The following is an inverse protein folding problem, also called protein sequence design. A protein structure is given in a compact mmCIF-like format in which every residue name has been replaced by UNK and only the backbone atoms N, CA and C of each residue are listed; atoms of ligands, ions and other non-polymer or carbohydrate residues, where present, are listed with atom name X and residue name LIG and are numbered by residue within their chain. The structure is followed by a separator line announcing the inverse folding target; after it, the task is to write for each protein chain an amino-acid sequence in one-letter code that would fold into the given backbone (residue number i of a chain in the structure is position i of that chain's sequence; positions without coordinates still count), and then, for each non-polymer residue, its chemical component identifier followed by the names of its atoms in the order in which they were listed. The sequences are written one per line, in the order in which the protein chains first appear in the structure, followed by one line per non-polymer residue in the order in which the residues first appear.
data_IF_965793297383
#
_entry.id   IF_965793297383
#
_cell.length_a   1.000
_cell.length_b   1.000
_cell.length_c   1.000
_cell.angle_alpha   90.00
_cell.angle_beta   90.00
_cell.angle_gamma   90.00
#
_symmetry.space_group_name_H-M   'P 1'
#
loop_
_entity.id
_entity.type
_entity.pdbx_description
1 polymer ?
#
# COMPACT_ATOMS: atom_id res chain seq x y z
N UNK A 1 -25.38 -3.86 3.78
CA UNK A 1 -24.25 -3.07 4.03
C UNK A 1 -24.01 -3.48 6.02
N UNK A 2 -22.82 -3.19 5.99
CA UNK A 2 -22.46 -3.84 7.64
C UNK A 2 -23.25 -2.55 8.70
N UNK A 3 -24.07 -2.78 9.62
CA UNK A 3 -24.44 -1.68 10.13
C UNK A 3 -23.50 -0.86 10.86
N UNK A 4 -24.01 0.09 11.15
CA UNK A 4 -22.95 1.33 11.86
C UNK A 4 -22.54 0.48 12.83
N UNK A 5 -21.08 0.19 14.00
CA UNK A 5 -20.84 0.20 15.01
C UNK A 5 -21.78 1.16 16.33
N UNK A 6 -22.35 0.43 16.67
CA UNK A 6 -22.94 0.84 17.89
C UNK A 6 -22.18 1.42 19.20
N UNK A 7 -20.75 1.74 18.80
CA UNK A 7 -19.79 2.17 20.22
C UNK A 7 -18.84 3.10 18.97
N UNK A 8 -17.99 4.12 19.20
CA UNK A 8 -17.13 4.80 18.87
C UNK A 8 -15.93 3.65 18.81
N UNK A 9 -15.33 3.15 18.10
CA UNK A 9 -13.97 2.29 17.89
C UNK A 9 -12.81 3.00 18.99
N UNK A 10 -12.81 4.35 19.31
CA UNK A 10 -12.05 4.98 20.04
C UNK A 10 -11.83 4.39 21.40
N UNK A 11 -13.04 4.68 21.65
CA UNK A 11 -13.68 4.08 23.37
C UNK A 11 -13.34 2.84 23.45
N UNK A 12 -13.84 1.84 22.19
CA UNK A 12 -13.20 0.25 22.14
C UNK A 12 -11.33 0.17 22.53
N UNK A 13 -11.30 0.57 21.93
CA UNK A 13 -9.46 0.37 21.79
C UNK A 13 -9.08 0.58 22.97
N UNK A 14 -9.45 2.34 23.20
CA UNK A 14 -8.49 2.88 24.70
C UNK A 14 -9.03 1.60 25.63
N UNK A 15 -9.88 1.05 26.20
CA UNK A 15 -10.73 0.26 27.11
C UNK A 15 -9.91 -1.02 27.10
N UNK A 16 -9.52 -1.73 25.87
CA UNK A 16 -9.06 -2.99 25.62
C UNK A 16 -7.84 -2.87 26.04
N UNK A 17 -6.91 -2.00 26.28
CA UNK A 17 -5.55 -1.67 26.32
C UNK A 17 -5.20 -2.16 27.45
N UNK A 18 -6.31 -2.17 28.16
CA UNK A 18 -6.32 -2.16 30.15
C UNK A 18 -6.23 -3.82 30.31
N UNK A 19 -6.82 -4.33 29.36
CA UNK A 19 -6.59 -5.82 29.40
C UNK A 19 -5.41 -6.86 28.82
N UNK A 20 -4.60 -6.71 28.81
CA UNK A 20 -3.20 -7.34 27.82
C UNK A 20 -3.92 -9.22 27.96
N UNK A 21 -4.20 -9.23 29.47
CA UNK A 21 -5.10 -10.69 29.58
C UNK A 21 -5.96 -11.57 29.05
N UNK A 22 -6.90 -10.89 27.64
CA UNK A 22 -7.79 -11.44 27.20
C UNK A 22 -7.01 -12.06 25.81
N UNK A 23 -5.79 -12.47 25.84
CA UNK A 23 -4.88 -13.11 25.19
C UNK A 23 -3.90 -14.23 26.23
N UNK A 24 -4.23 -15.38 25.43
CA UNK A 24 -3.76 -16.44 26.72
C UNK A 24 -1.92 -16.42 26.94
N UNK A 25 -1.44 -17.11 27.42
CA UNK A 25 0.00 -17.39 26.74
C UNK A 25 0.72 -17.55 25.59
N UNK A 26 -0.12 -18.10 24.88
CA UNK A 26 0.13 -18.40 23.77
C UNK A 26 -0.15 -17.33 22.63
N UNK A 27 -0.70 -16.48 23.36
CA UNK A 27 -1.50 -15.12 22.40
C UNK A 27 -2.20 -15.22 21.75
N UNK A 28 -2.90 -16.51 21.68
CA UNK A 28 -4.63 -16.94 21.35
C UNK A 28 -5.92 -16.57 22.07
N UNK A 29 -6.81 -15.42 21.22
CA UNK A 29 -7.64 -14.93 21.75
C UNK A 29 -8.63 -15.58 22.95
N UNK A 30 -8.56 -15.28 24.00
CA UNK A 30 -9.29 -16.62 25.03
C UNK A 30 -10.77 -16.48 24.79
N UNK A 31 -11.49 -17.57 25.24
CA UNK A 31 -12.64 -18.12 24.52
C UNK A 31 -13.57 -17.34 25.59
N UNK A 32 -15.00 -16.93 24.51
CA UNK A 32 -16.13 -16.57 24.86
C UNK A 32 -16.26 -16.33 26.11
N UNK A 33 -16.77 -17.46 26.75
CA UNK A 33 -16.76 -17.94 28.24
C UNK A 33 -15.72 -17.28 29.45
N UNK A 34 -14.81 -16.75 29.10
CA UNK A 34 -13.53 -16.79 30.04
C UNK A 34 -13.79 -15.39 31.30
N UNK A 35 -13.97 -15.41 32.31
CA UNK A 35 -14.36 -14.31 33.22
C UNK A 35 -13.80 -13.10 32.50
N UNK A 36 -12.66 -12.77 31.48
CA UNK A 36 -12.08 -11.76 31.66
C UNK A 36 -12.97 -10.76 30.61
N UNK A 37 -13.88 -11.13 30.15
CA UNK A 37 -15.01 -10.77 29.14
C UNK A 37 -16.14 -10.05 29.95
N UNK A 38 -15.98 -10.48 31.48
CA UNK A 38 -17.28 -9.62 32.17
C UNK A 38 -16.28 -8.89 33.13
N UNK A 39 -14.88 -9.06 32.79
CA UNK A 39 -14.17 -7.81 33.79
C UNK A 39 -13.95 -6.47 32.75
N UNK A 40 -13.93 -6.80 31.28
CA UNK A 40 -13.63 -5.75 30.68
C UNK A 40 -14.90 -4.89 30.07
N UNK A 41 -16.80 -6.00 30.31
CA UNK A 41 -17.85 -5.04 30.25
C UNK A 41 -17.85 -4.25 31.39
N UNK A 42 -17.44 -4.37 32.60
CA UNK A 42 -17.77 -3.91 33.60
C UNK A 42 -16.88 -2.46 34.28
N UNK A 43 -16.08 -2.39 32.62
CA UNK A 43 -14.90 -1.56 32.81
C UNK A 43 -15.71 -0.07 32.88
N UNK A 44 -15.00 1.24 33.26
CA UNK A 44 -16.11 2.66 33.87
C UNK A 44 -16.12 3.20 32.20
N UNK A 45 -15.64 3.04 31.07
CA UNK A 45 -15.78 3.49 30.00
C UNK A 45 -16.90 2.82 29.03
N UNK A 46 -16.99 1.49 29.14
CA UNK A 46 -18.24 0.80 28.83
C UNK A 46 -19.70 1.00 29.96
N UNK A 47 -19.58 1.26 31.15
CA UNK A 47 -20.77 1.26 31.87
C UNK A 47 -21.31 2.83 31.88
N UNK A 48 -20.28 3.95 31.70
CA UNK A 48 -20.92 5.36 31.35
C UNK A 48 -21.59 5.04 29.92
N UNK A 49 -21.36 4.43 28.94
CA UNK A 49 -21.53 4.45 27.56
C UNK A 49 -23.01 3.97 27.38
N UNK A 50 -22.91 2.47 28.65
CA UNK A 50 -24.73 1.62 28.53
C UNK A 50 -25.20 2.66 29.54
N UNK A 51 -24.92 4.04 30.38
CA UNK A 51 -26.06 4.29 31.07
C UNK A 51 -26.88 5.43 30.24
N UNK A 52 -25.36 6.05 29.05
CA UNK A 52 -26.05 6.91 28.45
C UNK A 52 -27.06 6.53 27.32
N UNK A 53 -26.88 5.82 27.12
CA UNK A 53 -27.70 4.70 25.80
C UNK A 53 -28.80 3.95 26.42
N UNK A 54 -28.73 4.03 27.75
CA UNK A 54 -30.50 3.47 28.33
C UNK A 54 -31.19 4.57 28.34
N UNK A 55 -30.65 5.71 28.83
CA UNK A 55 -31.24 7.14 28.77
C UNK A 55 -32.05 7.72 27.61
N UNK A 56 -31.07 7.25 26.44
CA UNK A 56 -31.60 7.48 25.32
C UNK A 56 -32.53 6.97 24.55
N UNK A 57 -33.26 5.87 25.23
CA UNK A 57 -34.17 4.67 24.87
C UNK A 57 -33.75 3.88 23.92
N UNK A 58 -32.58 3.66 23.29
CA UNK A 58 -31.89 2.69 22.16
C UNK A 58 -31.48 1.72 22.53
N UNK A 59 -31.64 0.28 22.37
CA UNK A 59 -31.40 -0.92 23.08
C UNK A 59 -30.48 -1.48 22.36
N UNK A 60 -29.61 -0.25 21.09
CA UNK A 60 -28.07 -0.61 20.50
C UNK A 60 -26.75 -0.24 21.54
N UNK A 61 -26.86 -0.02 23.15
CA UNK A 61 -25.65 0.38 23.81
C UNK A 61 -25.29 -0.44 24.53
N UNK A 62 -25.86 -1.99 24.95
CA UNK A 62 -25.45 -3.27 25.68
C UNK A 62 -24.56 -3.57 24.99
N UNK A 63 -23.34 -3.72 25.51
CA UNK A 63 -22.01 -4.68 25.01
C UNK A 63 -22.08 -6.09 25.81
N UNK A 64 -22.78 -7.28 25.40
CA UNK A 64 -22.60 -8.51 26.38
C UNK A 64 -20.96 -8.65 26.25
N UNK A 65 -20.97 -9.44 26.93
CA UNK A 65 -19.28 -10.16 27.18
C UNK A 65 -18.90 -10.80 25.49
N UNK A 66 -20.20 -11.51 25.16
CA UNK A 66 -19.89 -12.33 24.11
C UNK A 66 -19.53 -11.61 22.95
N UNK A 67 -20.21 -10.56 22.78
CA UNK A 67 -20.36 -9.42 21.81
C UNK A 67 -18.85 -8.81 21.60
N UNK A 68 -18.64 -8.20 22.80
CA UNK A 68 -16.91 -8.25 22.61
C UNK A 68 -16.01 -9.05 22.28
N UNK A 69 -16.12 -10.01 22.70
CA UNK A 69 -15.02 -11.35 22.29
C UNK A 69 -15.55 -11.26 20.64
N UNK A 70 -16.85 -11.66 20.23
CA UNK A 70 -17.06 -11.83 18.38
C UNK A 70 -16.90 -10.50 17.80
N UNK A 71 -16.63 -9.38 18.32
CA UNK A 71 -15.93 -8.29 17.59
C UNK A 71 -14.40 -8.15 17.66
N UNK A 72 -13.82 -9.22 18.48
CA UNK A 72 -12.45 -8.90 18.10
C UNK A 72 -12.05 -10.31 17.42
N UNK A 73 -12.52 -11.30 18.03
CA UNK A 73 -12.50 -12.77 17.25
C UNK A 73 -12.76 -12.05 15.37
N UNK A 74 -14.00 -11.52 15.48
CA UNK A 74 -13.65 -11.27 13.75
C UNK A 74 -12.84 -10.28 13.29
N UNK A 75 -12.33 -10.11 14.16
CA UNK A 75 -11.19 -8.60 13.29
C UNK A 75 -12.20 -7.48 13.02
N UNK A 76 -13.29 -7.28 13.73
CA UNK A 76 -13.85 -5.90 13.20
C UNK A 76 -13.20 -4.73 13.34
N UNK A 77 -13.22 -3.94 12.69
CA UNK A 77 -12.32 -2.46 12.51
C UNK A 77 -10.63 -2.44 12.71
N UNK A 78 -10.42 -3.56 12.61
CA UNK A 78 -8.86 -3.85 12.95
C UNK A 78 -8.37 -3.91 14.61
N UNK A 79 -9.48 -4.87 15.54
CA UNK A 79 -9.18 -4.33 16.31
C UNK A 79 -8.75 -5.53 17.05
N UNK A 80 -8.53 -6.81 16.48
CA UNK A 80 -7.39 -7.70 16.84
C UNK A 80 -6.01 -7.57 16.54
N UNK A 81 -6.17 -6.87 15.57
CA UNK A 81 -4.51 -6.69 14.69
C UNK A 81 -4.22 -5.23 15.92
N UNK A 82 -4.88 -4.18 15.90
CA UNK A 82 -4.69 -3.33 16.80
C UNK A 82 -4.06 -3.67 18.53
N UNK A 83 -4.74 -4.72 19.49
CA UNK A 83 -4.43 -5.27 19.84
C UNK A 83 -3.59 -5.78 20.27
N UNK A 84 -3.53 -7.10 19.27
CA UNK A 84 -2.21 -7.49 18.76
C UNK A 84 -0.56 -6.92 18.70
N UNK A 85 -0.58 -5.86 18.12
CA UNK A 85 0.56 -4.88 17.98
C UNK A 85 0.92 -4.14 19.75
N UNK A 86 -0.04 -4.02 20.15
CA UNK A 86 -0.11 -3.38 21.50
C UNK A 86 0.75 -4.15 22.57
N UNK A 87 0.02 -5.47 22.45
CA UNK A 87 0.81 -6.64 23.58
C UNK A 87 1.91 -7.15 23.10
N UNK A 88 2.50 -6.74 21.36
CA UNK A 88 3.17 -7.36 21.17
C UNK A 88 4.44 -7.56 21.85
N UNK A 89 4.52 -6.80 22.58
CA UNK A 89 6.01 -7.25 23.70
C UNK A 89 5.82 -7.99 25.21
N UNK A 90 4.68 -8.37 25.08
CA UNK A 90 3.59 -9.26 25.95
C UNK A 90 3.80 -10.81 25.55
N UNK A 91 3.95 -11.20 24.22
CA UNK A 91 3.36 -12.56 23.38
C UNK A 91 4.89 -13.43 23.09
N UNK A 92 4.25 -14.74 22.88
CA UNK A 92 5.53 -15.27 22.74
C UNK A 92 6.07 -14.72 20.82
N UNK A 93 7.44 -15.08 20.90
CA UNK A 93 7.95 -14.30 19.53
C UNK A 93 7.39 -15.28 18.28
N UNK A 94 7.26 -16.71 18.85
CA UNK A 94 6.72 -17.47 17.84
C UNK A 94 5.86 -17.43 16.93
N UNK A 95 4.79 -16.52 17.77
CA UNK A 95 3.25 -16.42 17.70
C UNK A 95 3.65 -15.49 16.67
N UNK A 96 4.00 -14.24 16.99
CA UNK A 96 4.30 -12.83 16.07
C UNK A 96 4.60 -13.18 14.55
N UNK A 97 5.57 -14.01 14.15
CA UNK A 97 5.68 -15.11 12.68
C UNK A 97 4.27 -15.25 12.27
N UNK A 98 4.00 -16.35 12.86
CA UNK A 98 2.79 -17.13 12.24
C UNK A 98 1.60 -16.09 12.11
N UNK A 99 1.55 -15.10 12.75
CA UNK A 99 0.21 -14.13 13.00
C UNK A 99 0.90 -12.96 11.69
N UNK A 100 1.61 -13.17 11.62
CA UNK A 100 2.07 -12.28 10.09
C UNK A 100 1.69 -13.35 8.87
N UNK A 101 2.24 -14.56 8.73
CA UNK A 101 1.92 -15.56 7.42
C UNK A 101 0.25 -15.24 7.37
N UNK A 102 -0.85 -15.74 8.33
CA UNK A 102 -2.29 -15.66 8.54
C UNK A 102 -2.75 -14.85 8.13
N UNK A 103 -2.22 -13.37 8.45
CA UNK A 103 -2.53 -11.69 8.30
C UNK A 103 -2.54 -12.07 6.53
N UNK A 104 -1.70 -12.31 6.05
CA UNK A 104 -1.50 -12.17 4.35
C UNK A 104 -2.32 -12.65 3.54
N UNK A 105 -3.03 -14.35 3.89
CA UNK A 105 -4.16 -15.07 3.48
C UNK A 105 -5.49 -14.50 2.78
N UNK A 106 -5.90 -13.25 3.93
CA UNK A 106 -7.15 -13.32 4.01
C UNK A 106 -7.82 -11.63 4.08
N UNK A 107 -6.78 -10.64 3.03
CA UNK A 107 -7.46 -9.56 2.27
C UNK A 107 -7.77 -9.44 1.29
N UNK A 108 -8.76 -10.42 0.24
CA UNK A 108 -9.07 -9.91 -1.25
C UNK A 108 -10.60 -9.37 -0.90
N UNK A 109 -10.87 -8.47 -0.63
CA UNK A 109 -12.24 -7.84 -0.88
C UNK A 109 -12.00 -6.25 -1.57
N UNK A 110 -12.13 -6.18 -2.39
CA UNK A 110 -12.21 -5.10 -3.37
C UNK A 110 -13.45 -3.90 -1.88
N UNK A 111 -13.07 -2.64 -1.90
CA UNK A 111 -14.43 -1.48 -2.28
C UNK A 111 -13.69 -0.17 -1.97
N UNK A 112 -14.13 0.40 -2.72
CA UNK A 112 -13.54 2.30 -2.68
C UNK A 112 -14.72 3.00 -1.96
N UNK A 113 -14.15 3.28 -0.44
CA UNK A 113 -14.88 4.41 -0.17
C UNK A 113 -14.08 5.32 0.68
N UNK A 114 -14.30 6.72 0.78
CA UNK A 114 -13.49 7.45 1.63
C UNK A 114 -13.82 7.73 2.90
N UNK A 115 -13.26 7.08 4.21
CA UNK A 115 -13.56 7.79 5.03
C UNK A 115 -12.44 8.18 5.77
N UNK A 116 -12.06 9.01 6.70
CA UNK A 116 -11.03 9.70 7.34
C UNK A 116 -10.89 8.58 8.84
N UNK A 117 -9.57 7.98 8.67
CA UNK A 117 -9.14 7.31 9.38
C UNK A 117 -8.47 8.65 9.99
N UNK A 118 -8.62 9.17 11.57
CA UNK A 118 -7.33 9.21 12.05
C UNK A 118 -6.29 8.81 12.33
N UNK A 119 -5.21 8.86 11.48
CA UNK A 119 -3.44 8.23 11.75
C UNK A 119 -3.54 9.32 12.27
N UNK A 120 -2.61 9.16 13.82
CA UNK A 120 -1.56 10.11 14.52
C UNK A 120 -0.52 10.49 13.29
N UNK A 121 -0.81 12.01 12.83
CA UNK A 121 0.21 12.63 12.73
C UNK A 121 1.06 13.01 13.95
N UNK A 122 2.36 12.11 13.39
CA UNK A 122 3.37 12.61 13.60
C UNK A 122 4.07 13.97 12.78
N UNK A 123 3.36 14.64 13.24
CA UNK A 123 3.69 16.15 12.55
C UNK A 123 5.27 16.58 13.47
N UNK A 124 5.89 15.69 13.49
CA UNK A 124 7.59 15.64 13.77
C UNK A 124 7.99 16.40 12.44
N UNK A 125 8.71 17.35 12.57
CA UNK A 125 9.89 17.94 11.73
C UNK A 125 10.83 16.82 11.64
N UNK A 126 10.88 15.37 10.78
CA UNK A 126 11.57 14.65 10.81
C UNK A 126 12.91 15.46 9.70
N UNK A 127 13.78 14.89 10.01
CA UNK A 127 15.14 16.08 8.89
C UNK A 127 14.84 15.65 7.60
N UNK A 128 14.17 15.88 7.08
CA UNK A 128 13.67 15.68 5.35
C UNK A 128 15.37 16.15 4.58
N UNK A 129 15.91 14.83 4.14
CA UNK A 129 16.84 14.33 3.56
C UNK A 129 16.79 15.07 2.05
N UNK A 130 17.95 15.26 1.68
CA UNK A 130 18.12 15.54 0.21
C UNK A 130 19.13 14.57 -0.17
N UNK A 131 18.59 14.11 -1.33
CA UNK A 131 19.33 12.64 -2.34
C UNK A 131 19.72 13.31 -3.75
N UNK A 132 20.62 12.70 -4.12
CA UNK A 132 20.45 12.76 -5.53
C UNK A 132 20.40 11.67 -6.38
N UNK A 133 19.92 11.89 -7.15
CA UNK A 133 19.71 10.20 -8.26
C UNK A 133 20.15 10.77 -9.31
N UNK A 134 20.83 9.53 -10.13
CA UNK A 134 21.35 9.62 -11.73
C UNK A 134 20.64 8.28 -12.28
N UNK A 135 19.85 8.65 -13.48
CA UNK A 135 19.03 8.68 -14.68
C UNK A 135 20.08 8.19 -15.51
N UNK A 136 20.66 7.39 -15.90
CA UNK A 136 20.84 7.16 -16.89
C UNK A 136 20.07 7.68 -18.20
N UNK A 137 20.99 7.69 -19.33
CA UNK A 137 20.29 8.68 -20.65
C UNK A 137 19.74 7.86 -21.61
N UNK A 138 19.80 6.59 -21.87
CA UNK A 138 18.95 5.73 -21.92
C UNK A 138 17.70 5.18 -21.75
N UNK A 139 17.62 5.20 -20.19
CA UNK A 139 16.44 5.11 -19.15
C UNK A 139 15.96 6.35 -19.00
N UNK A 140 16.48 7.47 -19.18
CA UNK A 140 15.77 8.83 -19.50
C UNK A 140 14.88 8.79 -20.68
N UNK A 141 15.50 8.47 -21.81
CA UNK A 141 14.59 8.00 -23.41
C UNK A 141 13.13 7.34 -23.29
N UNK A 142 12.91 6.57 -22.40
CA UNK A 142 11.82 5.65 -22.41
C UNK A 142 11.06 6.77 -21.42
N UNK A 143 11.38 7.66 -20.14
CA UNK A 143 10.36 8.51 -19.49
C UNK A 143 10.12 10.22 -20.05
N UNK A 144 10.96 9.48 -21.12
CA UNK A 144 10.70 11.88 -21.99
C UNK A 144 9.67 12.29 -22.15
N UNK A 145 9.66 13.15 -21.91
CA UNK A 145 8.35 14.42 -22.07
C UNK A 145 7.82 14.10 -23.72
N UNK A 146 6.39 14.25 -23.11
CA UNK A 146 5.30 14.10 -24.21
C UNK A 146 4.40 15.26 -24.08
N UNK A 147 4.14 15.48 -25.26
CA UNK A 147 3.34 16.78 -24.96
C UNK A 147 1.75 16.39 -25.38
N UNK A 148 0.92 16.65 -24.18
CA UNK A 148 -0.49 16.43 -24.06
C UNK A 148 -1.41 17.34 -24.39
N UNK A 149 -2.55 16.79 -24.74
CA UNK A 149 -3.41 18.31 -24.88
C UNK A 149 -4.45 17.73 -23.53
N UNK A 150 -4.99 18.73 -22.73
CA UNK A 150 -5.66 18.52 -21.95
C UNK A 150 -7.27 19.47 -22.23
N UNK A 151 -8.45 18.86 -22.34
CA UNK A 151 -9.65 19.54 -22.43
C UNK A 151 -9.61 20.54 -21.09
N UNK A 152 -9.71 21.68 -21.07
CA UNK A 152 -10.06 22.45 -19.53
C UNK A 152 -11.08 23.35 -19.91
N UNK A 153 -12.44 23.09 -19.52
CA UNK A 153 -13.70 23.56 -20.33
C UNK A 153 -13.94 23.52 -21.61
N UNK A 154 -13.43 25.24 -21.91
CA UNK A 154 -14.24 25.89 -23.58
C UNK A 154 -11.92 25.61 -24.58
N UNK A 155 -10.93 25.59 -23.55
CA UNK A 155 -10.26 25.39 -23.97
C UNK A 155 -9.66 24.70 -23.89
N UNK A 156 -8.53 24.39 -25.05
CA UNK A 156 -7.73 22.79 -24.94
C UNK A 156 -5.94 23.71 -24.35
N UNK A 157 -5.85 23.03 -23.57
CA UNK A 157 -4.18 23.59 -22.84
C UNK A 157 -3.16 22.03 -23.35
N UNK A 158 -1.97 22.94 -23.91
CA UNK A 158 -1.14 21.80 -24.79
C UNK A 158 0.08 22.33 -23.17
N UNK A 159 0.09 21.19 -22.24
CA UNK A 159 0.95 20.65 -21.65
C UNK A 159 2.32 19.48 -21.80
N UNK A 160 3.27 19.53 -21.46
CA UNK A 160 4.66 18.77 -21.67
C UNK A 160 4.65 18.14 -20.23
N UNK A 161 4.54 16.35 -20.09
CA UNK A 161 4.39 15.79 -19.11
C UNK A 161 5.25 14.39 -19.43
N UNK A 162 5.74 14.13 -18.07
CA UNK A 162 6.76 12.99 -18.33
C UNK A 162 5.64 12.17 -18.62
N UNK A 163 6.14 11.02 -19.50
CA UNK A 163 5.17 9.53 -20.32
C UNK A 163 4.74 8.72 -19.16
N UNK A 164 3.19 9.24 -19.72
CA UNK A 164 2.62 8.65 -18.32
C UNK A 164 2.81 6.72 -18.00
N UNK A 165 2.32 5.96 -17.16
CA UNK A 165 2.82 4.58 -16.95
C UNK A 165 3.80 4.06 -17.08
N UNK A 166 4.98 4.70 -17.15
CA UNK A 166 6.74 4.73 -16.91
C UNK A 166 7.43 5.17 -15.94
N UNK A 167 7.54 6.85 -15.93
CA UNK A 167 8.44 7.46 -15.17
C UNK A 167 8.60 7.06 -13.68
N UNK A 168 7.01 6.92 -13.68
CA UNK A 168 6.85 6.18 -11.44
C UNK A 168 8.19 5.31 -11.15
N UNK A 169 7.80 4.38 -12.24
CA UNK A 169 8.52 3.41 -11.94
C UNK A 169 9.97 3.26 -12.04
N UNK A 170 10.42 4.10 -13.50
CA UNK A 170 11.72 4.12 -13.12
C UNK A 170 12.42 4.91 -12.12
N UNK A 171 11.86 6.06 -11.36
CA UNK A 171 12.32 7.17 -10.57
C UNK A 171 12.21 6.08 -8.86
N UNK A 172 11.27 5.58 -8.77
CA UNK A 172 11.11 4.02 -7.07
C UNK A 172 12.26 3.78 -7.55
N UNK A 173 12.63 2.81 -9.01
CA UNK A 173 13.25 1.83 -9.17
C UNK A 173 14.96 2.63 -9.10
N UNK A 174 14.92 3.66 -9.35
CA UNK A 174 16.59 4.12 -9.08
C UNK A 174 16.87 4.72 -7.87
N UNK A 175 15.48 5.35 -6.90
CA UNK A 175 15.66 5.22 -5.79
C UNK A 175 16.33 4.75 -4.73
N UNK A 176 15.49 3.44 -5.02
CA UNK A 176 15.49 2.45 -3.98
C UNK A 176 16.94 1.72 -4.62
N UNK A 177 17.19 1.27 -5.63
CA UNK A 177 18.97 1.18 -6.00
C UNK A 177 19.86 1.83 -5.81
N UNK A 178 19.75 3.39 -5.55
CA UNK A 178 20.93 4.28 -4.97
C UNK A 178 20.93 4.28 -3.73
N UNK A 179 19.51 4.34 -2.86
CA UNK A 179 19.69 5.27 -1.46
C UNK A 179 19.05 3.79 -0.89
N UNK A 180 17.84 3.00 -1.01
CA UNK A 180 17.65 1.64 -0.11
C UNK A 180 16.31 1.83 -0.01
N UNK A 181 15.53 2.95 -0.15
CA UNK A 181 14.55 3.84 0.39
C UNK A 181 13.19 2.60 0.30
N UNK A 182 12.90 2.60 1.36
CA UNK A 182 11.76 1.02 1.29
C UNK A 182 10.70 1.60 0.85
N UNK A 183 10.33 2.98 1.15
CA UNK A 183 8.74 3.45 0.69
C UNK A 183 8.18 2.94 -0.60
N UNK A 184 6.72 2.76 -0.63
CA UNK A 184 5.83 2.26 -1.64
C UNK A 184 5.51 3.79 -2.19
N UNK A 185 6.20 4.67 -3.12
CA UNK A 185 5.69 5.94 -3.39
C UNK A 185 5.09 5.91 -4.62
N UNK A 186 3.60 6.28 -4.34
CA UNK A 186 2.61 6.87 -5.58
C UNK A 186 2.68 8.39 -5.48
N UNK A 187 3.20 8.60 -6.71
CA UNK A 187 3.23 9.68 -7.15
C UNK A 187 2.06 10.45 -8.23
N UNK A 188 1.01 12.03 -7.92
CA UNK A 188 0.44 12.19 -8.66
C UNK A 188 0.76 13.55 -9.34
N UNK A 189 1.49 14.09 -9.44
CA UNK A 189 1.65 15.82 -10.03
C UNK A 189 2.95 15.59 -10.53
N UNK A 190 3.32 15.48 -12.22
CA UNK A 190 4.82 15.91 -12.70
C UNK A 190 4.33 17.41 -13.62
N UNK A 191 4.95 17.88 -13.27
CA UNK A 191 4.98 19.10 -14.87
C UNK A 191 6.63 19.25 -15.25
N UNK A 192 6.19 19.75 -16.36
CA UNK A 192 8.09 19.22 -17.26
C UNK A 192 7.93 20.90 -17.85
N UNK A 193 8.88 21.46 -17.06
CA UNK A 193 8.79 23.10 -17.88
C UNK A 193 10.30 23.17 -19.16
N UNK A 194 10.08 23.45 -20.28
CA UNK A 194 10.66 23.63 -21.65
C UNK A 194 10.91 24.81 -21.83
N UNK A 195 12.27 25.56 -21.89
CA UNK A 195 12.48 26.92 -21.97
C UNK A 195 13.42 27.64 -21.61
N UNK A 196 13.81 28.69 -22.07
CA UNK A 196 15.20 29.59 -21.90
C UNK A 196 14.85 30.17 -20.54
N UNK A 197 13.99 29.97 -19.14
CA UNK A 197 13.91 30.33 -18.01
C UNK A 197 14.73 29.37 -17.36
N UNK A 198 15.82 29.69 -17.11
CA UNK A 198 16.53 28.85 -16.36
C UNK A 198 16.32 28.53 -14.71
N UNK A 199 15.46 29.70 -14.39
CA UNK A 199 15.55 30.13 -12.58
C UNK A 199 14.14 28.97 -12.55
N UNK A 200 13.81 27.91 -13.44
CA UNK A 200 12.35 27.30 -12.92
C UNK A 200 13.09 25.77 -13.47
N UNK A 201 12.98 24.80 -12.50
CA UNK A 201 13.15 23.51 -12.37
C UNK A 201 12.48 22.85 -13.91
N UNK A 202 13.68 22.07 -14.68
CA UNK A 202 13.12 21.54 -15.49
C UNK A 202 11.85 20.49 -15.48
N UNK A 203 12.47 19.16 -14.23
CA UNK A 203 11.30 18.37 -13.60
C UNK A 203 10.85 19.09 -12.50
N UNK A 204 9.42 18.49 -12.09
CA UNK A 204 9.25 18.61 -10.40
C UNK A 204 8.22 17.70 -10.25
N UNK A 205 8.36 16.92 -9.85
CA UNK A 205 7.28 16.06 -9.56
C UNK A 205 6.73 15.50 -7.21
N UNK A 206 5.50 15.31 -7.07
CA UNK A 206 5.61 15.16 -6.02
C UNK A 206 4.43 14.29 -5.39
N UNK A 207 4.90 13.37 -4.96
CA UNK A 207 4.25 12.11 -4.51
C UNK A 207 4.30 11.76 -2.37
N UNK A 208 3.65 10.62 -2.47
CA UNK A 208 3.74 10.50 -0.73
C UNK A 208 3.75 8.40 -1.14
N UNK A 209 4.15 7.87 0.09
CA UNK A 209 4.45 6.92 0.69
C UNK A 209 2.59 6.41 1.06
N UNK A 210 2.13 5.02 0.59
CA UNK A 210 0.81 4.62 0.36
C UNK A 210 0.76 4.11 1.72
N UNK A 211 2.02 3.85 2.75
CA UNK A 211 1.64 3.24 3.68
C UNK A 211 2.65 4.16 5.17
N UNK A 212 3.43 4.47 5.17
CA UNK A 212 3.78 5.59 6.09
C UNK A 212 3.60 7.30 5.57
N UNK A 213 3.19 7.72 4.83
CA UNK A 213 2.38 8.89 4.26
C UNK A 213 3.49 9.45 4.31
N UNK A 214 4.89 9.45 4.29
CA UNK A 214 6.18 10.33 3.97
C UNK A 214 6.14 10.88 2.65
N UNK A 215 6.31 12.11 2.98
CA UNK A 215 5.88 13.09 1.25
C UNK A 215 7.37 13.22 0.56
N UNK A 216 7.31 13.19 -0.63
CA UNK A 216 8.71 12.91 -1.69
C UNK A 216 8.12 14.00 -2.46
N UNK A 217 9.56 14.72 -2.29
CA UNK A 217 9.80 15.97 -3.61
C UNK A 217 10.82 15.46 -4.04
N UNK A 218 10.88 15.87 -5.78
CA UNK A 218 11.32 15.72 -7.15
C UNK A 218 11.64 16.47 -7.53
N UNK A 219 13.12 17.07 -8.01
CA UNK A 219 13.09 18.03 -9.26
C UNK A 219 14.59 17.96 -9.79
N UNK A 220 14.32 17.99 -11.42
CA UNK A 220 15.41 18.13 -12.38
C UNK A 220 15.84 19.91 -12.18
N UNK A 221 16.86 20.32 -12.56
CA UNK A 221 17.46 21.67 -12.79
C UNK A 221 17.31 21.92 -14.71
N UNK A 222 17.81 21.12 -14.95
CA UNK A 222 18.13 21.09 -15.93
C UNK A 222 17.65 19.63 -17.01
N UNK A 223 17.87 19.79 -18.24
CA UNK A 223 16.73 18.44 -19.70
C UNK A 223 18.53 17.50 -19.67
N UNK A 224 18.59 16.45 -19.71
CA UNK A 224 19.95 16.31 -19.80
C UNK A 224 20.63 16.25 -21.06
N UNK A 225 21.50 16.61 -21.31
CA UNK A 225 22.30 16.67 -22.78
C UNK A 225 22.38 15.15 -23.64
N UNK A 226 22.25 15.49 -24.83
CA UNK A 226 23.10 13.68 -25.86
C UNK A 226 23.82 12.96 -24.58
N UNK A 227 23.54 11.98 -24.13
CA UNK A 227 24.34 10.79 -23.50
C UNK A 227 24.29 11.28 -22.22
N UNK A 228 24.01 12.21 -21.31
CA UNK A 228 24.18 12.66 -20.30
C UNK A 228 22.87 11.73 -19.19
N UNK A 229 23.50 11.88 -18.04
CA UNK A 229 22.71 11.08 -16.89
C UNK A 229 21.30 12.65 -16.80
N UNK A 230 20.44 11.99 -16.86
CA UNK A 230 19.21 13.34 -16.11
C UNK A 230 19.69 13.08 -14.25
N UNK A 231 19.89 13.84 -13.78
CA UNK A 231 19.91 14.37 -12.58
C UNK A 231 19.05 14.91 -11.75
N UNK A 232 18.50 13.86 -10.37
CA UNK A 232 16.84 14.47 -9.50
C UNK A 232 17.67 14.20 -8.46
N UNK A 233 17.12 16.13 -7.63
CA UNK A 233 17.40 15.96 -6.80
C UNK A 233 15.78 15.52 -5.93
N UNK A 234 15.95 14.77 -4.57
CA UNK A 234 14.64 13.89 -4.26
C UNK A 234 15.31 14.36 -2.77
N UNK A 235 13.63 14.73 -1.93
CA UNK A 235 13.61 15.61 -1.22
C UNK A 235 12.60 14.31 -0.34
N UNK A 236 12.96 13.88 0.74
CA UNK A 236 11.92 13.06 1.66
C UNK A 236 12.56 12.37 2.75
N UNK A 237 11.83 12.43 4.07
CA UNK A 237 12.17 11.87 5.57
C UNK A 237 13.06 10.32 4.72
N UNK A 238 14.24 10.36 6.09
CA UNK A 238 14.87 8.66 6.03
C UNK A 238 13.70 7.88 6.52
N UNK A 239 13.25 6.60 5.51
CA UNK A 239 11.83 6.16 6.24
C UNK A 239 12.79 4.10 6.27
N UNK A 240 13.85 4.16 5.95
CA UNK A 240 14.26 2.69 6.40
C UNK A 240 14.65 1.91 7.63
N UNK A 241 14.28 3.26 8.75
CA UNK A 241 13.87 2.17 9.89
C UNK A 241 12.72 1.91 10.17
N UNK A 242 11.23 2.51 9.41
CA UNK A 242 10.26 2.43 9.58
C UNK A 242 9.76 0.59 8.67
N UNK A 243 9.34 -0.05 9.13
CA UNK A 243 8.83 -1.05 8.23
C UNK A 243 7.63 -1.21 7.20
N UNK A 244 8.08 -1.23 6.03
CA UNK A 244 6.79 -1.27 5.13
C UNK A 244 6.45 -2.71 4.38
N UNK A 245 5.34 -2.43 4.22
CA UNK A 245 5.06 -4.03 3.51
C UNK A 245 4.19 -3.82 2.47
N UNK A 246 3.52 -3.06 1.89
CA UNK A 246 3.30 -2.27 0.90
C UNK A 246 3.73 -2.09 -0.44
N UNK A 247 4.08 -2.88 -1.33
CA UNK A 247 4.75 -2.56 -2.64
C UNK A 247 4.52 -1.75 -3.87
N UNK A 248 5.38 -1.11 -4.44
CA UNK A 248 5.02 -0.21 -5.61
C UNK A 248 3.53 -1.17 -6.57
N UNK A 249 2.86 -0.12 -7.01
CA UNK A 249 2.00 -0.34 -8.18
C UNK A 249 2.74 -0.96 -9.02
N UNK A 250 2.80 -2.15 -9.93
CA UNK A 250 3.44 -2.47 -10.97
C UNK A 250 2.02 -2.07 -11.97
N UNK A 251 2.49 -1.49 -12.88
CA UNK A 251 1.35 -0.27 -14.00
C UNK A 251 2.14 -0.24 -15.67
N UNK A 252 1.64 0.00 -16.54
CA UNK A 252 2.16 -0.08 -17.99
C UNK A 252 2.84 -0.83 -18.14
N UNK A 253 4.28 0.34 -19.20
CA UNK A 253 5.01 -0.44 -20.02
C UNK A 253 5.65 -2.09 -19.26
N UNK A 254 6.01 -1.39 -17.79
CA UNK A 254 6.48 -2.45 -16.73
C UNK A 254 5.98 -3.52 -16.64
N UNK A 255 4.70 -3.73 -16.38
CA UNK A 255 3.66 -4.39 -15.98
C UNK A 255 3.72 -5.95 -17.16
N UNK A 256 3.55 -4.94 -18.92
CA UNK A 256 3.50 -5.47 -19.67
C UNK A 256 4.82 -6.24 -20.00
N UNK A 257 5.90 -5.68 -20.08
CA UNK A 257 7.02 -6.11 -20.14
C UNK A 257 7.68 -7.72 -18.93
N UNK A 258 7.24 -7.17 -18.13
CA UNK A 258 7.18 -8.48 -16.81
C UNK A 258 5.89 -9.39 -17.02
N UNK A 259 4.85 -9.32 -18.00
CA UNK A 259 4.25 -10.48 -17.95
C UNK A 259 4.47 -11.04 -19.13
N UNK A 260 4.85 -10.68 -20.37
CA UNK A 260 5.61 -11.20 -21.16
C UNK A 260 6.81 -12.06 -20.52
N UNK A 261 8.11 -11.84 -20.09
CA UNK A 261 8.94 -12.50 -19.55
C UNK A 261 8.23 -13.70 -18.81
N UNK A 262 7.32 -13.59 -18.17
CA UNK A 262 6.78 -14.75 -17.46
C UNK A 262 5.51 -15.86 -18.09
N UNK A 263 5.81 -15.23 -19.73
CA UNK A 263 5.16 -16.19 -20.51
C UNK A 263 6.47 -17.43 -20.52
N UNK A 264 7.32 -17.48 -20.25
CA UNK A 264 8.81 -18.26 -20.72
C UNK A 264 8.69 -19.18 -19.35
N UNK A 265 8.40 -18.60 -18.01
CA UNK A 265 8.74 -18.57 -16.65
C UNK A 265 7.84 -18.89 -15.88
N UNK A 266 7.85 -19.66 -14.44
CA UNK A 266 6.61 -19.64 -13.56
C UNK A 266 6.88 -18.64 -12.42
N UNK A 267 5.78 -17.89 -12.35
CA UNK A 267 5.48 -16.32 -11.33
C UNK A 267 6.40 -16.49 -10.04
N UNK A 268 6.64 -17.83 -9.51
CA UNK A 268 7.19 -18.21 -8.65
C UNK A 268 8.56 -18.27 -9.27
N UNK A 269 9.13 -19.02 -9.84
CA UNK A 269 10.46 -18.99 -10.19
C UNK A 269 11.12 -17.63 -10.48
N UNK A 270 10.51 -17.55 -11.48
CA UNK A 270 10.59 -15.87 -11.77
C UNK A 270 11.35 -15.06 -10.53
N UNK A 271 10.11 -14.95 -9.76
CA UNK A 271 10.34 -13.97 -8.81
C UNK A 271 11.34 -14.51 -7.62
N UNK A 272 11.78 -15.76 -7.18
CA UNK A 272 13.00 -15.97 -6.42
C UNK A 272 14.47 -15.35 -7.14
N UNK A 273 14.48 -16.09 -8.86
CA UNK A 273 15.48 -15.86 -9.38
C UNK A 273 15.62 -14.02 -9.44
N UNK A 274 14.40 -13.35 -9.36
CA UNK A 274 14.80 -12.02 -9.29
C UNK A 274 15.24 -11.27 -7.65
N UNK A 275 14.99 -12.13 -7.02
CA UNK A 275 15.10 -11.64 -5.34
C UNK A 275 16.26 -12.03 -4.96
N UNK A 276 16.89 -13.31 -5.60
CA UNK A 276 18.19 -13.35 -5.84
C UNK A 276 19.13 -12.91 -6.49
N UNK A 277 19.24 -12.04 -7.44
CA UNK A 277 19.76 -11.73 -8.17
C UNK A 277 19.95 -10.22 -7.77
N UNK A 278 19.01 -9.56 -7.19
CA UNK A 278 18.99 -8.03 -6.79
C UNK A 278 18.88 -7.98 -5.08
N UNK A 279 19.06 -8.92 -4.24
CA UNK A 279 19.30 -8.55 -2.55
C UNK A 279 20.07 -9.35 -2.20
N UNK A 280 20.45 -9.40 -1.30
CA UNK A 280 21.46 -10.29 0.06
C UNK A 280 20.53 -10.81 0.77
N UNK A 281 21.14 -11.49 1.08
CA UNK A 281 20.87 -12.59 2.50
C UNK A 281 20.55 -11.05 3.67
N UNK A 282 19.22 -11.48 4.44
CA UNK A 282 18.91 -10.30 5.44
C UNK A 282 18.79 -9.12 5.04
N UNK A 283 18.69 -8.44 3.89
CA UNK A 283 18.15 -7.16 3.38
C UNK A 283 16.70 -7.44 3.05
N UNK A 284 15.90 -6.09 3.42
CA UNK A 284 14.72 -6.57 3.28
C UNK A 284 14.01 -6.48 1.81
N UNK A 285 13.06 -7.03 1.42
CA UNK A 285 12.31 -6.83 -0.17
C UNK A 285 11.87 -5.79 -0.01
N UNK A 286 12.69 -5.46 -1.93
CA UNK A 286 12.48 -3.82 -2.50
C UNK A 286 11.05 -3.59 -2.25
N UNK A 287 10.44 -2.74 -2.07
CA UNK A 287 9.11 -2.05 -2.90
C UNK A 287 8.71 -2.09 -3.69
N UNK A 288 9.94 -1.81 -5.06
CA UNK A 288 9.72 -2.18 -6.31
C UNK A 288 9.42 -4.06 -7.00
N UNK A 289 9.44 -4.93 -5.77
CA UNK A 289 9.70 -6.47 -6.46
C UNK A 289 7.75 -6.59 -5.95
N UNK A 290 7.22 -7.14 -7.06
CA UNK A 290 5.94 -7.19 -7.18
C UNK A 290 5.34 -8.40 -6.41
N UNK A 291 3.96 -8.73 -5.48
CA UNK A 291 3.85 -10.03 -4.99
C UNK A 291 3.71 -11.13 -5.90
N UNK A 292 3.20 -12.37 -5.43
CA UNK A 292 3.11 -13.32 -6.66
C UNK A 292 1.78 -13.09 -6.99
N UNK A 293 0.72 -12.25 -6.43
CA UNK A 293 -0.25 -12.58 -7.14
C UNK A 293 -0.44 -11.49 -8.40
N UNK A 294 0.11 -10.33 -8.00
CA UNK A 294 0.86 -9.40 -9.51
C UNK A 294 0.86 -9.95 -10.42
N UNK A 295 2.20 -10.97 -10.17
CA UNK A 295 2.96 -11.49 -11.08
C UNK A 295 1.95 -12.15 -12.10
N UNK A 296 1.48 -12.95 -10.86
CA UNK A 296 0.58 -13.98 -12.09
C UNK A 296 -0.63 -13.15 -13.02
N UNK A 297 -1.40 -12.40 -11.96
CA UNK A 297 -2.38 -11.56 -12.78
C UNK A 297 -1.66 -10.44 -13.97
N UNK A 298 -0.63 -10.56 -13.82
CA UNK A 298 0.36 -9.82 -14.82
C UNK A 298 0.87 -10.72 -16.04
N UNK A 299 0.97 -12.05 -16.03
CA UNK A 299 1.12 -12.97 -17.00
C UNK A 299 -0.19 -13.15 -17.62
N UNK A 300 -1.17 -13.79 -16.69
CA UNK A 300 -2.48 -13.69 -17.49
C UNK A 300 -3.15 -12.63 -18.12
N UNK A 301 -2.63 -11.55 -17.87
CA UNK A 301 -2.55 -10.27 -18.89
C UNK A 301 -2.22 -10.13 -20.19
N UNK A 302 -0.89 -11.06 -19.96
CA UNK A 302 0.35 -11.15 -21.45
C UNK A 302 -0.73 -12.41 -22.39
N UNK A 303 -1.14 -13.19 -21.65
CA UNK A 303 -1.63 -14.72 -22.51
C UNK A 303 -3.22 -13.82 -22.99
N UNK A 304 -4.05 -13.44 -22.46
CA UNK A 304 -4.98 -12.93 -22.62
C UNK A 304 -4.73 -11.93 -24.02
N UNK A 305 -3.72 -11.20 -23.95
CA UNK A 305 -3.54 -10.13 -24.84
C UNK A 305 -2.72 -11.38 -26.68
N UNK A 306 -1.99 -12.48 -26.17
CA UNK A 306 -1.47 -13.49 -26.80
C UNK A 306 -2.88 -14.14 -28.02
N UNK A 307 -3.70 -14.56 -27.10
CA UNK A 307 -4.95 -15.33 -27.33
C UNK A 307 -6.24 -14.39 -28.14
N UNK A 308 -5.89 -12.57 -27.83
CA UNK A 308 -6.99 -12.15 -28.34
C UNK A 308 -8.54 -12.11 -27.29
N UNK A 309 -7.95 -12.92 -26.56
CA UNK A 309 -9.23 -12.86 -25.74
C UNK A 309 -9.36 -11.58 -24.63
N UNK A 310 -10.63 -10.73 -24.71
CA UNK A 310 -11.15 -10.37 -24.01
C UNK A 310 -11.33 -10.01 -22.60
N UNK A 311 -10.92 -9.85 -21.15
CA UNK A 311 -11.36 -10.08 -20.04
C UNK A 311 -13.30 -11.08 -20.49
N UNK A 312 -13.38 -12.52 -21.20
CA UNK A 312 -14.74 -12.85 -20.82
C UNK A 312 -14.77 -12.99 -19.64
N UNK A 313 -15.92 -12.50 -19.05
CA UNK A 313 -16.82 -12.69 -17.82
C UNK A 313 -16.73 -14.48 -17.38
N UNK A 314 -16.42 -14.98 -18.48
CA UNK A 314 -17.04 -16.32 -18.18
C UNK A 314 -16.00 -17.05 -19.23
N UNK A 315 -15.02 -18.22 -18.76
CA UNK A 315 -14.49 -18.89 -19.79
C UNK A 315 -15.05 -20.17 -20.24
N UNK A 316 -16.50 -20.30 -20.31
CA UNK A 316 -16.94 -21.54 -20.62
C UNK A 316 -17.39 -20.86 -22.10
N UNK A 317 -18.08 -19.52 -22.35
CA UNK A 317 -18.67 -18.71 -23.51
C UNK A 317 -17.12 -19.17 -24.69
N UNK A 318 -16.25 -18.85 -24.32
CA UNK A 318 -14.73 -18.75 -25.27
C UNK A 318 -14.34 -20.42 -25.97
N UNK A 319 -15.20 -21.06 -25.19
CA UNK A 319 -14.64 -22.46 -25.81
C UNK A 319 -16.21 -22.95 -26.78
N UNK A 320 -16.97 -22.31 -26.42
CA UNK A 320 -17.98 -22.57 -27.70
C UNK A 320 -17.81 -21.97 -29.23
N UNK A 321 -16.85 -20.37 -29.40
CA UNK A 321 -16.39 -19.92 -30.28
C UNK A 321 -15.21 -20.58 -31.26
N UNK A 322 -14.48 -21.47 -30.35
CA UNK A 322 -13.49 -21.90 -31.52
C UNK A 322 -14.02 -23.31 -31.71
N UNK A 323 -15.48 -23.99 -31.56
CA UNK A 323 -15.52 -25.39 -31.69
C UNK A 323 -16.63 -25.42 -32.82
N UNK A 324 -16.74 -24.08 -33.56
CA UNK A 324 -17.47 -23.89 -34.73
C UNK A 324 -17.13 -22.76 -35.83
N UNK A 325 -15.83 -22.35 -35.30
CA UNK A 325 -15.16 -21.78 -36.39
C UNK A 325 -14.02 -23.16 -37.29
#
# INVERSE_FOLDING_TARGET
MPRKPAIDNRILKETLKSYPGIFNDKGELKSASDPIWREVCSHSSFQKYTSEAKESGTSQGIFKPKQIHDYIFQNRYGLQTFLRMEFSSFLPQSNVTEIMEELWSDRSTTDEDSSEGVFVHTQGNEPTLLWQISIPYEKYLEIEPKTVIYNEGNCKKRRKVLKQNTWTATIADVLYKQHGIPCAFSFKRNKVRIGEDKTRKFITANGHCTECKAVVHISAEQEPDLGNPLILHVRAPDTRPIPHLKKNQLRGEKRRKLGEEMLKTLPSNWRREKLDSEITFGEKEPPNMPSLRICQDARQEAVDRMFGTPKLKDPVLSLSDEKYS
#
